data_IF_212289633710
#
_entry.id   IF_212289633710
#
_cell.length_a   1.000
_cell.length_b   1.000
_cell.length_c   1.000
_cell.angle_alpha   90.00
_cell.angle_beta   90.00
_cell.angle_gamma   90.00
#
_symmetry.space_group_name_H-M   'P 1'
#
loop_
_entity.id
_entity.type
_entity.pdbx_description
1 polymer ?
#
# COMPACT_ATOMS: atom_id res chain seq x y z
N UNK A 1 -17.42 -6.80 43.26
CA UNK A 1 -17.98 -7.70 42.29
C UNK A 1 -17.07 -7.70 41.37
N UNK A 2 -16.56 -8.79 40.36
CA UNK A 2 -15.72 -8.22 39.81
C UNK A 2 -16.35 -8.80 38.11
N UNK A 3 -16.66 -7.70 37.13
CA UNK A 3 -17.01 -8.05 35.90
C UNK A 3 -15.99 -8.02 35.40
N UNK A 4 -15.59 -9.45 34.68
CA UNK A 4 -14.33 -10.12 34.08
C UNK A 4 -15.00 -10.28 32.90
N UNK A 5 -14.93 -9.18 31.55
CA UNK A 5 -14.91 -9.09 30.11
C UNK A 5 -14.07 -9.56 29.59
N UNK A 6 -14.08 -10.87 29.56
CA UNK A 6 -12.94 -11.81 28.59
C UNK A 6 -13.54 -11.08 26.83
N UNK A 7 -12.87 -10.01 26.65
CA UNK A 7 -12.75 -9.92 24.91
C UNK A 7 -11.56 -10.75 24.65
N UNK A 8 -11.29 -12.13 23.74
CA UNK A 8 -10.56 -12.59 23.26
C UNK A 8 -10.88 -13.15 22.31
N UNK A 9 -10.99 -12.78 21.02
CA UNK A 9 -10.72 -12.88 19.62
C UNK A 9 -10.19 -11.63 19.09
N UNK A 10 -9.05 -11.94 18.98
CA UNK A 10 -8.33 -10.90 17.98
C UNK A 10 -8.28 -12.29 16.91
N UNK A 11 -8.78 -11.59 15.75
CA UNK A 11 -8.66 -12.57 14.40
C UNK A 11 -7.29 -12.68 14.46
N UNK A 12 -6.17 -13.46 14.67
CA UNK A 12 -4.48 -13.74 14.40
C UNK A 12 -4.77 -14.26 12.78
N UNK A 13 -4.26 -13.25 12.25
CA UNK A 13 -3.87 -13.83 10.70
C UNK A 13 -2.29 -13.73 10.67
N UNK A 14 -2.06 -14.56 10.65
CA UNK A 14 -0.08 -14.79 10.99
C UNK A 14 0.03 -14.83 9.33
N UNK A 15 0.84 -14.28 8.88
CA UNK A 15 1.24 -13.88 7.65
C UNK A 15 1.62 -15.41 6.83
N UNK A 16 2.57 -15.97 7.44
CA UNK A 16 2.98 -17.05 7.80
C UNK A 16 2.31 -18.19 7.81
N UNK A 17 1.15 -18.20 8.31
CA UNK A 17 0.33 -19.49 9.10
C UNK A 17 -1.24 -19.53 7.40
N UNK A 18 -1.15 -18.77 6.17
CA UNK A 18 -2.67 -19.02 5.63
C UNK A 18 -2.68 -20.19 4.70
N UNK A 19 -1.50 -21.18 4.71
CA UNK A 19 -1.33 -22.92 4.29
C UNK A 19 -1.88 -23.47 5.07
N UNK A 20 -3.57 -23.87 4.87
CA UNK A 20 -4.14 -25.06 5.65
C UNK A 20 -4.75 -25.89 4.32
N UNK A 21 -3.97 -26.63 4.40
CA UNK A 21 -4.78 -28.29 3.52
C UNK A 21 -4.85 -28.07 2.45
N UNK A 22 -4.14 -29.06 1.17
CA UNK A 22 -4.96 -28.92 -0.20
C UNK A 22 -6.03 -29.52 -0.82
N UNK A 23 -6.71 -29.37 -0.18
CA UNK A 23 -8.23 -29.94 -0.08
C UNK A 23 -9.34 -28.83 -0.22
N UNK A 24 -8.99 -27.86 -0.70
CA UNK A 24 -10.23 -26.39 -1.39
C UNK A 24 -10.01 -25.74 -1.91
N UNK A 25 -9.86 -25.87 -3.21
CA UNK A 25 -9.87 -24.70 -4.29
C UNK A 25 -11.06 -24.15 -3.82
N UNK A 26 -11.13 -22.91 -2.36
CA UNK A 26 -11.66 -22.33 -2.09
C UNK A 26 -12.79 -20.84 -3.01
N UNK A 27 -13.30 -21.81 -3.59
CA UNK A 27 -14.10 -20.59 -4.19
C UNK A 27 -14.91 -20.15 -3.16
N UNK A 28 -14.78 -19.79 -2.10
CA UNK A 28 -15.82 -19.63 -1.24
C UNK A 28 -16.23 -18.12 -1.23
N UNK A 29 -17.52 -17.53 -1.13
CA UNK A 29 -17.45 -16.29 -1.10
C UNK A 29 -16.16 -15.47 0.16
N UNK A 30 -15.52 -14.38 -0.30
CA UNK A 30 -15.48 -13.24 0.74
C UNK A 30 -15.46 -13.32 1.91
N UNK A 31 -15.05 -14.01 2.75
CA UNK A 31 -15.22 -14.09 4.58
C UNK A 31 -15.75 -12.61 4.98
N UNK A 32 -17.37 -12.49 5.48
CA UNK A 32 -17.94 -11.76 6.10
C UNK A 32 -17.18 -11.73 7.52
N UNK A 33 -16.71 -10.22 8.03
CA UNK A 33 -15.99 -10.24 9.42
C UNK A 33 -16.61 -9.23 10.41
N UNK A 34 -17.21 -9.41 11.14
CA UNK A 34 -18.06 -8.40 11.86
C UNK A 34 -17.28 -8.24 12.91
N UNK A 35 -16.99 -6.94 13.33
CA UNK A 35 -16.37 -6.35 14.47
C UNK A 35 -17.21 -5.23 15.17
N UNK A 36 -17.42 -5.39 16.50
CA UNK A 36 -17.70 -4.67 17.02
C UNK A 36 -16.75 -3.80 17.28
N UNK A 37 -17.02 -2.21 17.82
CA UNK A 37 -16.73 -1.19 18.39
C UNK A 37 -17.21 -0.87 19.17
N UNK A 38 -16.61 -1.15 20.54
CA UNK A 38 -17.01 -0.73 21.53
C UNK A 38 -17.04 0.87 22.16
N UNK A 39 -16.16 1.84 21.63
CA UNK A 39 -16.08 2.97 21.62
C UNK A 39 -17.74 3.84 21.47
N UNK A 40 -17.44 3.70 19.80
CA UNK A 40 -18.61 4.25 18.79
C UNK A 40 -19.61 3.46 18.95
N UNK A 41 -19.80 2.64 19.55
CA UNK A 41 -21.19 1.67 19.67
C UNK A 41 -21.62 0.99 17.86
N UNK A 42 -20.79 0.61 17.49
CA UNK A 42 -20.91 0.91 15.83
C UNK A 42 -20.47 -0.71 15.50
N UNK A 43 -21.13 -1.67 14.82
CA UNK A 43 -20.85 -2.63 13.96
C UNK A 43 -20.00 -2.62 12.82
N UNK A 44 -18.38 -2.57 12.46
CA UNK A 44 -17.97 -2.44 11.25
C UNK A 44 -17.71 -4.19 10.58
N UNK A 45 -18.45 -3.88 9.31
CA UNK A 45 -18.26 -5.67 8.43
C UNK A 45 -17.45 -5.22 7.47
N UNK A 46 -16.78 -6.18 7.76
CA UNK A 46 -15.44 -6.31 6.77
C UNK A 46 -15.46 -7.29 6.25
N UNK A 47 -15.13 -7.54 4.76
CA UNK A 47 -14.76 -8.59 3.87
C UNK A 47 -12.98 -8.65 3.79
N UNK A 48 -13.10 -10.16 3.80
CA UNK A 48 -11.44 -10.81 3.53
C UNK A 48 -11.47 -11.67 2.40
N UNK A 49 -10.87 -11.19 1.76
CA UNK A 49 -10.34 -11.64 0.67
C UNK A 49 -8.73 -12.42 0.68
N UNK A 50 -8.44 -13.84 0.25
CA UNK A 50 -7.63 -14.35 0.50
C UNK A 50 -7.26 -14.95 -0.83
N UNK A 51 -5.61 -14.39 -1.60
CA UNK A 51 -5.01 -15.87 -2.04
C UNK A 51 -4.49 -16.71 -1.73
N UNK A 52 -4.57 -17.81 -1.80
CA UNK A 52 -4.26 -19.37 -0.95
C UNK A 52 -3.68 -20.20 -2.23
N UNK A 53 -3.84 -19.79 -3.41
CA UNK A 53 -2.73 -20.81 -4.54
C UNK A 53 -1.73 -20.75 -4.71
N UNK A 54 -0.95 -20.22 -3.78
CA UNK A 54 0.78 -20.35 -3.52
C UNK A 54 0.88 -21.99 -2.87
N UNK A 55 1.82 -22.54 -3.45
CA UNK A 55 1.99 -24.21 -3.79
C UNK A 55 2.74 -24.52 -2.09
N UNK A 56 3.43 -23.00 -1.34
CA UNK A 56 4.33 -23.73 -0.19
C UNK A 56 3.96 -23.01 0.85
N UNK A 57 4.09 -23.18 2.45
CA UNK A 57 4.23 -22.53 3.28
C UNK A 57 4.81 -21.19 3.24
N UNK A 58 4.41 -20.25 3.81
CA UNK A 58 4.72 -18.85 3.71
C UNK A 58 4.37 -18.50 2.53
N UNK A 59 3.32 -19.27 1.68
CA UNK A 59 2.78 -17.61 0.23
C UNK A 59 1.27 -17.43 0.94
N UNK A 60 0.90 -16.75 0.30
CA UNK A 60 -0.17 -16.14 0.56
C UNK A 60 -0.06 -14.58 0.96
N UNK A 61 -1.15 -13.89 -0.03
CA UNK A 61 -1.96 -12.55 0.38
C UNK A 61 -3.60 -12.37 0.79
N UNK A 62 -3.46 -11.19 1.70
CA UNK A 62 -5.08 -11.09 2.04
C UNK A 62 -5.79 -9.63 1.78
N UNK A 63 -6.77 -9.03 1.15
CA UNK A 63 -7.05 -7.60 1.02
C UNK A 63 -8.60 -7.70 2.04
N UNK A 64 -8.50 -6.98 2.62
CA UNK A 64 -9.35 -5.82 4.36
C UNK A 64 -10.24 -5.00 3.45
N UNK A 65 -11.33 -5.42 2.98
CA UNK A 65 -12.16 -4.26 2.95
C UNK A 65 -13.36 -3.95 3.80
N UNK A 66 -13.72 -2.85 3.90
CA UNK A 66 -14.70 -2.44 4.60
C UNK A 66 -16.32 -2.61 3.89
N UNK A 67 -16.97 -3.42 4.43
CA UNK A 67 -18.57 -3.54 3.60
C UNK A 67 -18.98 -2.30 2.80
N UNK A 68 -19.06 -0.92 3.25
CA UNK A 68 -18.77 0.26 2.03
C UNK A 68 -18.74 0.00 0.81
N UNK A 69 -17.42 -0.20 0.67
CA UNK A 69 -16.79 -0.36 -0.58
C UNK A 69 -17.41 -1.30 -1.17
N UNK A 70 -17.30 -2.63 -0.90
CA UNK A 70 -17.87 -3.70 -1.60
C UNK A 70 -19.18 -3.59 -2.24
N UNK A 71 -20.14 -2.77 -1.70
CA UNK A 71 -21.59 -2.24 -1.71
C UNK A 71 -21.97 -1.53 -2.84
N UNK A 72 -20.76 -0.63 -2.65
CA UNK A 72 -21.06 0.73 -3.13
C UNK A 72 -20.35 0.72 -4.35
N UNK A 73 -19.12 -0.26 -4.83
CA UNK A 73 -18.62 0.04 -6.21
C UNK A 73 -18.37 -2.10 -6.51
N UNK A 74 -18.75 -2.28 -7.23
CA UNK A 74 -18.31 -3.19 -8.32
C UNK A 74 -16.99 -3.82 -8.29
N UNK A 75 -17.05 -5.20 -7.64
CA UNK A 75 -15.39 -5.46 -7.70
C UNK A 75 -15.15 -6.57 -8.70
N UNK A 76 -14.11 -7.03 -9.09
CA UNK A 76 -13.27 -7.88 -9.39
C UNK A 76 -12.72 -8.30 -8.90
N UNK A 77 -11.92 -9.64 -8.76
CA UNK A 77 -10.97 -9.75 -8.00
C UNK A 77 -9.80 -10.82 -9.17
N UNK A 78 -7.85 -10.94 -9.01
CA UNK A 78 -7.91 -11.89 -9.58
C UNK A 78 -6.56 -12.01 -8.60
N UNK A 79 -6.28 -13.59 -8.70
CA UNK A 79 -4.77 -14.20 -8.22
C UNK A 79 -3.79 -14.27 -8.69
N UNK A 80 -2.81 -14.87 -8.30
CA UNK A 80 -1.89 -15.21 -9.00
C UNK A 80 -0.61 -15.65 -7.88
N UNK A 81 -0.71 -17.16 -7.52
CA UNK A 81 0.12 -17.93 -6.90
C UNK A 81 0.45 -17.75 -5.52
N UNK A 82 -0.39 -17.32 -5.08
CA UNK A 82 -0.30 -17.07 -3.24
C UNK A 82 0.85 -15.27 -3.18
N UNK A 83 0.83 -14.69 -4.48
CA UNK A 83 1.92 -13.57 -4.33
C UNK A 83 1.39 -12.02 -5.12
N UNK A 84 0.53 -12.36 -6.04
CA UNK A 84 -0.03 -11.20 -6.19
C UNK A 84 -1.74 -11.40 -6.21
N UNK A 85 -2.27 -10.35 -5.07
CA UNK A 85 -3.67 -10.54 -5.07
C UNK A 85 -4.48 -9.06 -5.63
N UNK A 86 -5.68 -9.10 -6.94
CA UNK A 86 -5.55 -7.60 -7.40
C UNK A 86 -7.19 -7.67 -7.21
N UNK A 87 -7.77 -6.50 -6.84
CA UNK A 87 -9.02 -5.95 -6.38
C UNK A 87 -9.15 -4.94 -7.28
N UNK A 88 -10.32 -5.11 -8.25
CA UNK A 88 -10.40 -3.89 -8.98
C UNK A 88 -12.30 -3.54 -8.19
N UNK A 89 -12.23 -1.88 -8.33
CA UNK A 89 -13.17 -1.31 -7.99
C UNK A 89 -14.33 -0.44 -8.99
N UNK A 90 -14.72 -0.22 -9.49
CA UNK A 90 -15.46 0.08 -10.49
C UNK A 90 -16.36 1.38 -9.86
N UNK A 91 -15.71 2.72 -10.32
CA UNK A 91 -15.83 4.13 -10.13
C UNK A 91 -17.41 4.29 -11.25
N UNK A 92 -17.77 5.35 -10.70
CA UNK A 92 -19.16 6.59 -12.07
C UNK A 92 -17.82 6.63 -12.82
N UNK A 93 -18.54 6.74 -14.17
CA UNK A 93 -17.69 7.43 -15.13
C UNK A 93 -16.81 6.61 -15.80
N UNK A 94 -16.68 5.32 -15.39
CA UNK A 94 -16.26 4.00 -15.62
C UNK A 94 -14.25 4.38 -15.39
N UNK A 95 -13.92 4.89 -14.30
CA UNK A 95 -13.05 4.95 -13.61
C UNK A 95 -12.85 3.60 -12.80
N UNK A 96 -11.49 3.08 -12.45
CA UNK A 96 -11.03 2.15 -11.62
C UNK A 96 -10.10 1.91 -10.73
N UNK A 97 -10.15 2.05 -9.33
CA UNK A 97 -9.37 1.72 -8.69
C UNK A 97 -8.79 0.22 -8.84
N UNK A 98 -7.70 0.02 -9.23
CA UNK A 98 -7.24 -1.33 -8.67
C UNK A 98 -6.12 -1.23 -7.80
N UNK A 99 -6.28 -2.04 -6.67
CA UNK A 99 -6.02 -2.06 -5.89
C UNK A 99 -4.66 -3.82 -6.02
N UNK A 100 -3.67 -3.88 -5.54
CA UNK A 100 -2.69 -5.25 -5.96
C UNK A 100 -2.11 -5.26 -4.65
N UNK A 101 -2.55 -6.42 -3.81
CA UNK A 101 -1.32 -6.55 -2.85
C UNK A 101 -0.29 -7.66 -3.27
N UNK A 102 0.99 -7.34 -2.95
CA UNK A 102 2.20 -8.11 -3.34
C UNK A 102 3.01 -8.79 -2.12
N UNK A 103 2.90 -10.03 -2.32
CA UNK A 103 4.04 -10.86 -1.32
C UNK A 103 5.56 -11.15 -1.87
N UNK A 104 6.21 -11.24 -2.33
CA UNK A 104 7.18 -11.20 -3.52
C UNK A 104 8.52 -12.82 -2.53
N UNK A 105 8.90 -13.61 -3.02
CA UNK A 105 9.15 -14.78 -2.19
C UNK A 105 10.20 -14.17 -1.45
N UNK A 106 10.63 -14.17 -0.05
CA UNK A 106 11.73 -14.36 0.63
C UNK A 106 13.03 -14.79 -0.07
N UNK A 107 14.29 -13.86 -0.06
CA UNK A 107 15.59 -14.40 -0.63
C UNK A 107 16.09 -16.12 -0.13
N UNK A 108 15.24 -16.40 1.27
CA UNK A 108 15.87 -17.85 1.93
C UNK A 108 15.24 -18.88 1.14
N UNK A 109 14.44 -18.63 0.60
CA UNK A 109 13.48 -20.31 -0.32
C UNK A 109 14.34 -20.49 -1.61
N UNK A 110 13.98 -21.88 -1.61
CA UNK A 110 14.77 -22.07 -2.89
C UNK A 110 15.01 -21.29 -4.16
N UNK A 111 16.37 -21.65 -4.23
CA UNK A 111 16.39 -20.53 -4.96
C UNK A 111 16.23 -20.35 -6.35
N UNK A 112 16.25 -21.39 -7.00
CA UNK A 112 15.52 -21.51 -8.50
C UNK A 112 14.13 -21.63 -8.73
N UNK A 113 12.90 -22.39 -7.67
CA UNK A 113 11.97 -21.81 -7.67
C UNK A 113 11.33 -20.24 -7.93
N UNK A 114 12.32 -20.25 -6.30
CA UNK A 114 11.86 -18.41 -6.10
C UNK A 114 12.11 -16.99 -7.35
N UNK A 115 13.54 -18.12 -7.80
CA UNK A 115 13.88 -16.96 -9.33
C UNK A 115 12.33 -17.23 -10.47
N UNK A 116 12.35 -18.50 -10.71
CA UNK A 116 10.98 -18.57 -11.55
C UNK A 116 9.75 -18.25 -11.64
N UNK A 117 9.83 -18.07 -9.92
CA UNK A 117 8.23 -17.35 -9.27
C UNK A 117 7.98 -15.88 -9.17
N UNK A 118 9.46 -15.30 -9.39
CA UNK A 118 9.47 -14.10 -9.62
C UNK A 118 9.89 -13.65 -10.71
N UNK A 119 10.26 -14.06 -11.97
CA UNK A 119 10.15 -14.02 -12.99
C UNK A 119 8.53 -13.82 -13.82
N UNK A 120 7.77 -14.90 -13.37
CA UNK A 120 6.65 -14.82 -13.97
C UNK A 120 5.75 -13.98 -12.73
N UNK A 121 5.80 -13.36 -11.71
CA UNK A 121 5.71 -11.94 -11.29
C UNK A 121 5.92 -10.85 -11.75
N UNK A 122 6.97 -10.43 -12.22
CA UNK A 122 6.98 -9.46 -13.16
C UNK A 122 6.42 -9.41 -14.62
N UNK A 123 6.32 -10.60 -15.34
CA UNK A 123 5.56 -11.01 -16.26
C UNK A 123 4.25 -10.55 -16.16
N UNK A 124 3.14 -11.42 -14.90
CA UNK A 124 2.10 -10.88 -14.53
C UNK A 124 1.78 -9.31 -14.00
N UNK A 125 2.75 -8.91 -13.63
CA UNK A 125 2.87 -7.49 -12.84
C UNK A 125 2.39 -6.68 -14.59
N UNK A 126 3.34 -6.84 -15.72
CA UNK A 126 2.86 -6.22 -16.73
C UNK A 126 1.88 -6.30 -17.40
N UNK A 127 1.10 -7.69 -17.38
CA UNK A 127 -0.27 -7.60 -17.64
C UNK A 127 -0.70 -6.81 -16.69
N UNK A 128 -1.01 -6.76 -15.45
CA UNK A 128 -1.99 -6.16 -14.28
C UNK A 128 -2.07 -4.85 -14.72
N UNK A 129 -0.67 -4.33 -15.42
CA UNK A 129 -0.40 -2.71 -15.40
C UNK A 129 -0.61 -2.35 -16.81
N UNK A 130 -0.76 -2.83 -17.66
CA UNK A 130 -0.97 -2.88 -19.30
C UNK A 130 -2.48 -2.45 -19.48
N UNK A 131 -2.66 -1.86 -18.84
CA UNK A 131 -4.31 -0.94 -18.68
C UNK A 131 -4.62 -0.08 -19.68
N UNK A 132 -5.76 0.83 -20.21
CA UNK A 132 -6.42 1.55 -20.59
C UNK A 132 -5.85 2.79 -19.29
N UNK A 133 -6.33 4.22 -19.84
CA UNK A 133 -5.98 5.38 -18.88
C UNK A 133 -6.87 5.86 -17.82
N UNK A 134 -8.14 4.84 -17.81
CA UNK A 134 -8.97 4.81 -17.00
C UNK A 134 -9.13 4.41 -15.64
N UNK A 135 -7.68 3.27 -15.67
CA UNK A 135 -7.26 2.45 -14.39
C UNK A 135 -6.14 3.63 -13.60
N UNK A 136 -6.30 3.87 -12.19
CA UNK A 136 -5.90 4.23 -11.25
C UNK A 136 -5.01 2.72 -10.47
N UNK A 137 -3.23 3.13 -10.40
CA UNK A 137 -2.94 1.96 -9.37
C UNK A 137 -2.68 2.09 -8.22
N UNK A 138 -2.65 1.29 -7.33
CA UNK A 138 -2.07 1.27 -5.91
C UNK A 138 -1.83 -0.11 -5.78
N UNK A 139 0.15 -0.47 -5.66
CA UNK A 139 0.72 -1.91 -5.62
C UNK A 139 1.45 -1.93 -4.09
N UNK A 140 0.87 -2.94 -3.53
CA UNK A 140 1.32 -2.50 -1.73
C UNK A 140 1.66 -3.89 -1.60
N UNK A 141 2.79 -3.78 -0.53
CA UNK A 141 2.76 -5.18 0.28
C UNK A 141 4.71 -5.61 0.57
N UNK A 142 4.94 -6.75 0.48
CA UNK A 142 6.48 -7.13 1.11
C UNK A 142 7.26 -7.02 -0.62
N UNK A 143 7.80 -6.69 -0.56
CA UNK A 143 8.44 -6.76 -2.07
C UNK A 143 10.08 -7.18 -1.88
N UNK A 144 10.17 -7.73 -0.56
CA UNK A 144 11.44 -8.86 -0.60
C UNK A 144 12.60 -8.15 -1.55
N UNK A 145 12.79 -7.07 -1.32
CA UNK A 145 14.20 -6.84 -2.20
C UNK A 145 13.85 -5.29 -1.57
N UNK A 146 15.42 -4.45 -1.60
CA UNK A 146 15.27 -2.96 -0.98
C UNK A 146 15.64 -2.47 -2.48
N UNK A 147 15.25 -1.00 -2.74
CA UNK A 147 15.21 -0.45 -3.57
C UNK A 147 16.46 0.45 -3.88
N UNK A 148 17.58 -0.15 -4.29
CA UNK A 148 18.73 0.62 -4.80
C UNK A 148 18.53 1.48 -6.01
N UNK A 149 18.16 2.11 -5.67
CA UNK A 149 17.58 3.82 -6.89
C UNK A 149 19.09 4.15 -7.28
N UNK A 150 20.02 3.44 -6.42
CA UNK A 150 21.66 4.09 -7.33
C UNK A 150 21.73 3.04 -8.10
N UNK A 151 22.40 3.02 -9.24
CA UNK A 151 22.93 2.37 -10.14
C UNK A 151 24.32 1.96 -9.77
N UNK A 152 24.98 1.37 -8.90
CA UNK A 152 25.33 0.75 -8.40
C UNK A 152 26.75 0.29 -10.00
N UNK A 153 27.20 1.48 -10.44
CA UNK A 153 28.39 1.39 -11.52
C UNK A 153 29.27 0.40 -11.00
N UNK A 154 29.05 -0.32 -10.25
CA UNK A 154 30.38 -1.31 -9.80
C UNK A 154 30.01 -2.77 -9.82
N UNK A 155 30.06 -2.91 -11.10
CA UNK A 155 30.50 -4.37 -11.74
C UNK A 155 31.52 -4.02 -12.01
N UNK A 156 32.58 -4.16 -10.94
CA UNK A 156 34.04 -4.56 -11.52
C UNK A 156 34.26 -6.06 -11.16
N UNK A 157 33.14 -6.74 -11.97
CA UNK A 157 33.37 -8.15 -12.53
C UNK A 157 34.40 -8.03 -13.56
N UNK A 158 35.23 -8.43 -13.40
CA UNK A 158 36.04 -8.12 -14.87
C UNK A 158 35.74 -8.97 -15.69
N UNK A 159 36.01 -8.09 -17.50
CA UNK A 159 35.18 -8.66 -18.17
C UNK A 159 35.81 -10.21 -18.89
N UNK A 160 34.78 -11.06 -18.29
CA UNK A 160 35.36 -12.53 -18.51
C UNK A 160 34.89 -12.85 -20.00
N UNK A 161 35.92 -12.64 -20.45
CA UNK A 161 35.73 -12.95 -22.47
C UNK A 161 35.78 -14.65 -22.31
N UNK A 162 34.75 -15.04 -22.64
CA UNK A 162 34.79 -15.97 -23.28
C UNK A 162 32.88 -16.83 -22.45
N UNK A 163 31.89 -15.84 -23.62
CA UNK A 163 30.48 -17.08 -23.05
C UNK A 163 30.10 -16.62 -24.85
N UNK A 164 29.99 -17.38 -25.26
CA UNK A 164 28.85 -17.48 -26.48
C UNK A 164 28.11 -16.64 -26.83
N UNK A 165 28.10 -16.53 -28.16
CA UNK A 165 27.05 -15.37 -28.97
C UNK A 165 25.85 -16.30 -28.89
N UNK A 166 25.37 -15.88 -27.81
CA UNK A 166 23.83 -16.05 -27.45
C UNK A 166 23.50 -15.01 -26.79
N UNK A 167 22.49 -13.88 -26.59
CA UNK A 167 22.19 -12.80 -26.50
C UNK A 167 21.55 -13.58 -25.07
N UNK A 168 22.24 -13.39 -23.79
CA UNK A 168 21.34 -14.32 -22.59
C UNK A 168 20.21 -13.26 -22.51
N UNK A 169 19.21 -14.23 -22.66
CA UNK A 169 17.42 -13.33 -21.97
C UNK A 169 18.07 -13.10 -20.59
N UNK A 170 18.19 -11.70 -20.76
CA UNK A 170 18.16 -10.91 -18.86
C UNK A 170 16.97 -11.44 -18.14
N UNK A 171 17.65 -11.82 -17.31
CA UNK A 171 16.82 -12.70 -16.02
C UNK A 171 16.08 -11.44 -15.20
N UNK A 172 14.96 -11.85 -15.61
CA UNK A 172 13.66 -10.61 -14.44
C UNK A 172 14.10 -11.31 -13.30
N UNK A 173 14.41 -10.24 -11.98
CA UNK A 173 14.57 -10.06 -10.66
C UNK A 173 13.45 -9.28 -9.46
N UNK A 174 13.59 -9.51 -8.32
CA UNK A 174 12.44 -8.31 -7.66
C UNK A 174 13.11 -7.30 -7.73
N UNK A 175 14.09 -6.49 -8.04
CA UNK A 175 15.03 -5.25 -8.87
C UNK A 175 14.02 -4.67 -10.09
N UNK A 176 13.77 -5.97 -11.11
CA UNK A 176 13.31 -5.58 -12.11
C UNK A 176 11.44 -5.55 -11.83
N UNK A 177 10.72 -6.10 -11.02
CA UNK A 177 9.34 -5.79 -10.01
C UNK A 177 9.47 -4.29 -10.17
N UNK A 178 10.25 -3.76 -9.28
CA UNK A 178 10.41 -2.23 -9.03
C UNK A 178 10.62 -1.08 -10.35
N UNK A 179 11.22 -2.09 -11.21
CA UNK A 179 11.62 -1.40 -12.72
C UNK A 179 10.90 -1.04 -13.35
N UNK A 180 10.03 -1.98 -13.34
CA UNK A 180 8.59 -2.42 -14.15
C UNK A 180 7.55 -1.24 -13.85
N UNK A 181 7.46 -1.01 -11.93
CA UNK A 181 6.37 -0.52 -11.35
C UNK A 181 7.60 1.68 -11.73
N UNK A 182 8.31 1.51 -11.99
CA UNK A 182 8.72 2.85 -12.36
C UNK A 182 8.71 3.27 -13.51
N UNK A 183 9.06 2.14 -14.79
CA UNK A 183 8.90 2.62 -16.09
C UNK A 183 7.00 2.50 -16.26
N UNK A 184 6.23 1.82 -15.75
CA UNK A 184 4.63 2.55 -16.10
C UNK A 184 4.64 3.71 -14.94
N UNK A 185 5.43 4.71 -14.29
CA UNK A 185 5.33 6.10 -13.93
C UNK A 185 4.11 5.40 -12.80
N UNK A 186 4.90 5.00 -12.07
CA UNK A 186 4.42 4.44 -10.25
C UNK A 186 5.17 5.13 -9.54
N UNK A 187 5.23 5.94 -8.70
CA UNK A 187 5.34 6.40 -7.71
C UNK A 187 5.40 5.99 -6.58
N UNK A 188 6.55 5.74 -5.64
CA UNK A 188 6.81 5.31 -4.31
C UNK A 188 6.55 6.66 -3.78
N UNK A 189 5.67 6.15 -2.65
CA UNK A 189 5.08 7.15 -1.94
C UNK A 189 5.78 7.55 -0.76
N UNK A 190 6.62 6.79 0.01
CA UNK A 190 7.57 7.34 0.88
C UNK A 190 8.36 7.70 0.45
N UNK A 191 9.26 7.72 -0.74
CA UNK A 191 10.44 8.49 -1.34
C UNK A 191 10.10 9.65 -1.27
N UNK A 192 8.58 9.50 -2.16
CA UNK A 192 8.24 10.76 -2.47
C UNK A 192 7.83 12.17 -1.41
N UNK A 193 7.58 11.89 -0.21
CA UNK A 193 7.01 12.53 1.11
C UNK A 193 8.19 12.75 1.57
N UNK A 194 9.11 12.17 1.60
CA UNK A 194 10.55 11.72 2.34
C UNK A 194 11.78 11.32 2.10
N UNK A 195 12.70 12.41 1.85
CA UNK A 195 14.42 12.08 1.20
C UNK A 195 14.77 10.73 1.65
N UNK A 196 14.44 10.47 2.60
CA UNK A 196 15.27 9.37 3.45
C UNK A 196 14.11 8.37 4.14
N UNK A 197 12.84 7.46 3.51
CA UNK A 197 11.78 6.63 3.85
C UNK A 197 12.85 5.42 4.99
N UNK A 198 12.65 5.06 6.52
CA UNK A 198 13.04 4.79 7.51
C UNK A 198 12.69 2.92 6.68
N UNK A 199 13.18 2.00 7.72
CA UNK A 199 13.05 0.55 7.31
C UNK A 199 12.50 0.56 7.79
N UNK A 200 11.53 -0.99 7.07
CA UNK A 200 9.56 -1.70 7.51
C UNK A 200 10.37 -2.93 8.10
N UNK A 201 11.10 -3.19 7.50
CA UNK A 201 11.50 -4.35 8.32
C UNK A 201 12.42 -4.42 9.31
N UNK A 202 12.76 -5.71 10.59
CA UNK A 202 13.48 -5.50 11.40
C UNK A 202 14.16 -6.88 11.92
N UNK A 203 15.41 -7.97 11.13
CA UNK A 203 15.60 -8.72 12.23
C UNK A 203 16.13 -8.63 13.41
N UNK A 204 15.53 -9.33 14.67
CA UNK A 204 16.42 -9.44 15.31
C UNK A 204 16.78 -11.07 15.53
N UNK A 205 18.45 -10.79 15.59
CA UNK A 205 19.62 -11.96 15.56
C UNK A 205 19.56 -11.71 17.44
N UNK A 206 19.34 -12.86 17.69
CA UNK A 206 19.38 -13.14 19.38
C UNK A 206 21.02 -13.00 19.67
N UNK A 207 21.91 -13.20 18.86
CA UNK A 207 23.17 -13.56 19.63
C UNK A 207 24.32 -12.10 18.48
N UNK A 208 23.59 -11.00 18.47
CA UNK A 208 24.83 -10.16 18.36
C UNK A 208 23.64 -8.79 18.42
N UNK A 209 24.23 -7.69 18.97
CA UNK A 209 23.85 -6.67 19.27
C UNK A 209 23.65 -5.52 17.98
N UNK A 210 23.09 -6.17 16.91
CA UNK A 210 22.82 -5.03 15.42
C UNK A 210 22.09 -6.17 15.08
N UNK A 211 20.83 -5.17 15.11
CA UNK A 211 19.65 -5.26 14.45
C UNK A 211 19.67 -4.95 13.17
N UNK A 212 19.63 -6.09 11.94
CA UNK A 212 19.55 -5.55 10.46
C UNK A 212 18.06 -5.16 10.18
N UNK A 213 18.26 -4.14 9.64
CA UNK A 213 16.90 -3.32 9.24
C UNK A 213 16.84 -2.69 7.96
N UNK A 214 15.85 -3.35 6.86
CA UNK A 214 15.98 -2.71 5.56
C UNK A 214 14.12 -2.27 5.34
N UNK A 215 14.62 -1.21 4.27
CA UNK A 215 13.00 -1.37 3.67
C UNK A 215 12.53 -1.95 2.47
N UNK A 216 11.80 -3.05 2.59
CA UNK A 216 11.38 -3.82 1.53
C UNK A 216 10.16 -4.16 1.47
N UNK A 217 9.19 -3.16 2.29
CA UNK A 217 7.59 -3.21 2.34
C UNK A 217 7.43 -1.50 1.42
N UNK A 218 6.50 -1.28 0.43
CA UNK A 218 6.60 -0.27 -0.49
C UNK A 218 4.92 -0.25 -0.64
N UNK A 219 4.63 0.77 -0.99
CA UNK A 219 3.05 1.31 -1.11
C UNK A 219 3.65 2.28 -2.82
N UNK A 220 3.54 1.79 -3.77
CA UNK A 220 3.02 2.17 -4.95
C UNK A 220 1.96 3.04 -5.99
N UNK A 221 1.79 4.08 -6.01
CA UNK A 221 0.28 4.61 -6.94
C UNK A 221 0.62 5.00 -8.03
N UNK A 222 0.21 4.76 -8.89
CA UNK A 222 -0.34 5.78 -10.71
C UNK A 222 0.26 7.24 -10.30
N UNK A 223 0.53 8.06 -10.88
CA UNK A 223 1.04 9.52 -10.98
C UNK A 223 -0.57 10.38 -10.64
N UNK A 224 -1.36 10.03 -11.11
CA UNK A 224 -2.99 10.59 -11.52
C UNK A 224 -3.75 10.67 -9.59
N UNK A 225 -2.71 9.41 -8.67
CA UNK A 225 -3.42 9.42 -7.79
C UNK A 225 -3.12 10.55 -6.68
N UNK A 226 -1.60 10.95 -7.09
CA UNK A 226 -0.74 11.93 -6.29
C UNK A 226 -1.24 13.24 -5.54
N UNK A 227 -1.78 14.09 -6.36
CA UNK A 227 -2.55 15.01 -6.06
C UNK A 227 -4.35 15.02 -4.84
N UNK A 228 -4.08 13.56 -4.69
CA UNK A 228 -5.20 13.15 -3.68
C UNK A 228 -4.63 12.16 -2.27
N UNK A 229 -3.09 12.29 -2.09
CA UNK A 229 -2.33 11.55 -1.43
C UNK A 229 -2.57 13.18 -0.37
N UNK A 230 -3.28 12.68 0.77
CA UNK A 230 -2.96 13.55 1.91
C UNK A 230 -1.95 13.11 3.42
N UNK A 231 -1.64 11.83 3.25
CA UNK A 231 -0.34 11.77 4.43
C UNK A 231 -0.21 10.03 4.22
N UNK A 232 1.09 9.78 4.71
CA UNK A 232 1.81 8.43 4.54
C UNK A 232 2.66 8.01 6.02
N UNK A 233 2.19 7.25 6.82
CA UNK A 233 2.93 6.82 7.90
C UNK A 233 3.98 5.56 7.32
N UNK A 234 5.01 5.42 8.52
CA UNK A 234 5.29 3.61 8.06
C UNK A 234 5.86 3.54 10.19
N UNK A 235 4.75 2.34 10.76
CA UNK A 235 4.35 2.34 12.16
C UNK A 235 4.59 1.39 12.60
N UNK A 236 5.69 1.29 13.35
CA UNK A 236 6.21 -0.34 14.24
C UNK A 236 4.91 -0.39 15.25
N UNK A 237 4.48 -1.94 14.84
CA UNK A 237 3.51 -2.33 15.31
C UNK A 237 3.77 -2.46 17.11
N UNK A 238 3.26 -2.92 18.08
CA UNK A 238 3.33 -2.77 19.57
C UNK A 238 3.37 -4.62 19.65
N UNK A 239 4.52 -4.66 20.03
CA UNK A 239 5.03 -6.48 20.39
C UNK A 239 3.98 -6.92 20.93
N UNK A 240 3.28 -6.21 21.94
CA UNK A 240 2.24 -6.53 23.04
C UNK A 240 0.63 -7.59 22.25
N UNK A 241 0.34 -6.98 21.04
CA UNK A 241 -0.55 -7.34 20.31
C UNK A 241 0.02 -7.67 18.87
N UNK A 242 0.55 -7.56 18.23
CA UNK A 242 1.37 -8.24 16.94
C UNK A 242 2.65 -8.74 17.28
N UNK A 243 2.69 -10.18 16.44
CA UNK A 243 4.20 -10.76 16.40
C UNK A 243 4.38 -10.64 15.20
N UNK A 244 5.12 -9.59 14.88
CA UNK A 244 5.59 -9.24 13.22
C UNK A 244 6.94 -8.60 13.38
N UNK A 245 7.75 -8.75 12.15
CA UNK A 245 9.30 -8.46 12.23
C UNK A 245 9.18 -7.38 11.03
N UNK A 246 7.61 -7.04 10.89
CA UNK A 246 7.32 -5.58 9.77
C UNK A 246 7.02 -4.61 10.53
N UNK A 247 6.83 -3.49 9.51
CA UNK A 247 6.02 -2.55 10.67
C UNK A 247 5.01 -2.27 9.52
N UNK A 248 4.03 -1.39 9.88
CA UNK A 248 2.40 -0.93 9.11
C UNK A 248 2.56 0.39 8.13
N UNK A 249 2.23 0.19 6.95
CA UNK A 249 2.76 0.97 6.21
C UNK A 249 1.36 1.76 5.64
N UNK A 250 0.89 3.08 5.89
CA UNK A 250 -0.25 3.65 5.43
C UNK A 250 -0.33 4.71 4.52
N UNK A 251 -1.08 4.62 3.81
CA UNK A 251 -1.41 5.36 2.49
C UNK A 251 -3.04 6.03 2.93
N UNK A 252 -2.96 8.03 2.85
CA UNK A 252 -4.24 7.92 3.18
C UNK A 252 -4.69 8.92 1.76
N UNK A 253 -6.04 8.99 1.17
CA UNK A 253 -6.32 9.42 0.38
C UNK A 253 -7.42 10.65 0.42
N UNK A 254 -7.47 11.46 0.03
CA UNK A 254 -8.58 12.32 -0.10
C UNK A 254 -9.73 11.23 -0.71
N UNK A 255 -10.70 11.23 -0.02
CA UNK A 255 -12.11 11.12 -0.57
C UNK A 255 -12.68 11.61 -2.17
N UNK A 256 -12.20 12.82 -2.56
CA UNK A 256 -11.92 13.19 -3.81
C UNK A 256 -11.19 12.23 -4.72
N UNK A 257 -10.64 11.45 -4.68
CA UNK A 257 -10.27 10.18 -5.49
C UNK A 257 -11.53 9.49 -6.35
N UNK A 258 -12.19 9.04 -5.57
CA UNK A 258 -13.16 8.68 -5.66
C UNK A 258 -14.35 8.91 -6.40
N UNK A 259 -14.05 10.76 -7.20
CA UNK A 259 -15.17 11.36 -7.56
C UNK A 259 -14.30 11.86 -9.26
N UNK A 260 -13.42 10.87 -9.69
CA UNK A 260 -12.36 11.12 -11.14
C UNK A 260 -13.52 11.69 -12.36
N UNK A 261 -13.38 12.90 -11.96
CA UNK A 261 -14.23 13.80 -13.35
C UNK A 261 -13.44 13.84 -14.47
N UNK A 262 -14.19 13.15 -16.04
CA UNK A 262 -13.36 13.72 -16.96
C UNK A 262 -12.91 14.86 -17.43
N UNK A 263 -13.87 15.67 -17.54
CA UNK A 263 -13.81 17.02 -17.45
C UNK A 263 -12.96 18.16 -16.28
N UNK A 264 -12.04 17.26 -16.33
CA UNK A 264 -11.12 18.91 -16.47
C UNK A 264 -9.79 18.17 -17.44
N UNK A 265 -10.13 18.55 -18.62
CA UNK A 265 -8.76 19.28 -19.13
C UNK A 265 -8.44 19.82 -18.74
N UNK A 266 -7.19 19.63 -17.87
CA UNK A 266 -6.45 20.74 -17.42
C UNK A 266 -6.15 22.11 -18.07
N UNK A 267 -7.13 23.14 -17.56
CA UNK A 267 -6.55 24.11 -17.47
C UNK A 267 -5.34 24.04 -16.71
N UNK A 268 -3.86 24.02 -17.52
CA UNK A 268 -2.64 24.29 -17.08
C UNK A 268 -3.36 25.56 -16.09
N UNK A 269 -3.55 25.22 -14.59
CA UNK A 269 -3.69 26.38 -13.54
C UNK A 269 -1.95 25.79 -13.09
N UNK A 270 -1.04 26.51 -14.18
CA UNK A 270 0.16 26.41 -13.35
C UNK A 270 0.25 26.88 -11.99
N UNK A 271 -0.44 26.31 -11.02
CA UNK A 271 -0.30 26.22 -9.82
C UNK A 271 0.77 25.35 -9.09
N UNK A 272 2.47 25.21 -9.47
CA UNK A 272 2.87 25.17 -8.05
C UNK A 272 1.94 25.49 -6.88
N UNK A 273 1.89 24.24 -6.13
CA UNK A 273 1.47 24.64 -4.86
C UNK A 273 2.42 25.42 -4.36
N UNK A 274 2.19 26.90 -3.64
CA UNK A 274 2.83 27.58 -3.36
C UNK A 274 3.13 27.76 -1.60
N UNK A 275 3.83 26.62 -1.48
CA UNK A 275 4.27 26.50 -0.04
C UNK A 275 4.35 27.76 0.67
N UNK A 276 3.09 27.87 1.08
CA UNK A 276 3.08 29.33 2.11
C UNK A 276 4.00 29.50 3.23
N UNK A 277 5.42 30.07 2.75
CA UNK A 277 6.40 29.90 3.93
C UNK A 277 5.72 30.93 4.93
N UNK A 278 5.16 30.32 5.65
CA UNK A 278 4.75 31.44 7.00
C UNK A 278 4.89 31.88 8.08
N UNK A 279 6.95 32.08 7.93
CA UNK A 279 8.22 33.01 8.08
C UNK A 279 8.22 33.92 7.06
N UNK A 280 7.57 34.30 5.54
CA UNK A 280 7.35 35.36 5.10
C UNK A 280 6.16 36.13 5.41
N UNK A 281 5.00 35.80 5.75
CA UNK A 281 3.68 36.43 5.89
C UNK A 281 4.05 37.95 6.72
N UNK A 282 3.27 38.90 6.53
CA UNK A 282 3.10 40.33 6.92
C UNK A 282 2.06 39.85 8.14
N UNK A 283 2.06 41.17 9.27
CA UNK A 283 0.72 41.47 9.55
C UNK A 283 -0.43 40.84 9.41
N UNK A 284 -0.30 42.31 7.97
CA UNK A 284 -1.49 42.37 6.99
C UNK A 284 -1.99 41.16 6.51
N UNK A 285 -1.25 40.23 5.95
CA UNK A 285 -1.46 39.08 5.55
C UNK A 285 -2.72 37.69 6.39
N UNK A 286 -1.98 38.04 8.10
CA UNK A 286 -2.35 37.27 9.10
C UNK A 286 -3.70 38.05 9.39
N UNK A 287 -4.02 39.38 9.31
CA UNK A 287 -5.07 39.32 9.59
C UNK A 287 -5.97 39.17 8.36
N UNK A 288 -5.81 39.04 7.21
CA UNK A 288 -6.53 39.04 6.21
C UNK A 288 -6.93 37.55 6.18
N UNK A 289 -5.97 37.13 6.50
CA UNK A 289 -6.59 35.31 6.56
C UNK A 289 -7.52 35.18 7.74
N UNK A 290 -7.24 35.62 9.24
CA UNK A 290 -8.11 35.10 9.81
C UNK A 290 -9.55 35.61 9.83
N UNK A 291 -9.26 36.96 9.01
CA UNK A 291 -10.84 37.19 8.80
C UNK A 291 -11.46 36.36 7.40
N UNK A 292 -10.77 35.74 6.23
CA UNK A 292 -11.30 34.98 5.73
C UNK A 292 -11.69 33.51 6.21
N UNK A 293 -10.95 33.44 7.08
CA UNK A 293 -11.29 32.11 8.22
C UNK A 293 -12.40 32.70 9.10
N UNK A 294 -12.84 33.50 9.50
CA UNK A 294 -13.94 33.50 10.31
C UNK A 294 -15.21 33.75 10.06
N UNK A 295 -15.19 34.31 8.49
CA UNK A 295 -15.97 34.59 7.38
C UNK A 295 -16.88 32.81 7.12
N UNK A 296 -15.60 32.34 6.61
CA UNK A 296 -15.91 30.63 6.12
C UNK A 296 -16.82 29.87 7.45
N UNK A 297 -16.34 30.06 8.80
CA UNK A 297 -16.73 29.48 9.85
C UNK A 297 -18.04 29.92 9.92
N UNK A 298 -18.24 31.26 9.61
CA UNK A 298 -19.76 31.73 9.83
C UNK A 298 -20.40 31.24 8.87
N UNK A 299 -20.26 31.41 7.78
CA UNK A 299 -20.75 30.29 6.48
C UNK A 299 -21.01 28.60 6.97
N UNK A 300 -20.07 27.88 7.81
CA UNK A 300 -20.09 26.61 7.70
C UNK A 300 -20.29 27.18 9.33
N UNK A 301 -21.07 27.28 10.01
CA UNK A 301 -21.29 27.40 11.40
C UNK A 301 -21.43 26.00 12.08
N UNK A 302 -22.11 24.77 11.25
CA UNK A 302 -20.99 23.18 11.80
C UNK A 302 -19.79 23.07 12.37
N UNK A 303 -19.39 23.33 11.96
CA UNK A 303 -17.96 23.65 12.50
C UNK A 303 -17.33 24.46 13.92
N UNK A 304 -18.42 25.50 13.97
CA UNK A 304 -18.40 26.03 15.23
C UNK A 304 -18.69 25.31 16.10
N UNK A 305 -17.27 24.85 17.30
CA UNK A 305 -16.94 24.26 18.35
C UNK A 305 -18.18 25.43 19.32
N UNK A 306 -19.26 25.28 19.71
CA UNK A 306 -20.14 25.47 20.94
C UNK A 306 -19.57 25.39 22.04
N UNK A 307 -18.76 26.28 22.61
CA UNK A 307 -18.38 26.23 24.06
C UNK A 307 -19.24 26.04 24.92
N UNK A 308 -19.42 25.05 25.40
CA UNK A 308 -20.69 24.67 26.15
C UNK A 308 -19.94 24.80 27.77
N UNK A 309 -19.48 26.05 28.05
CA UNK A 309 -19.31 26.51 29.40
C UNK A 309 -20.45 28.21 29.72
N UNK A 310 -21.26 27.02 30.52
CA UNK A 310 -22.74 27.75 31.20
C UNK A 310 -23.30 27.22 32.32
N UNK A 311 -22.24 26.75 33.89
CA UNK A 311 -23.21 26.72 34.83
C UNK A 311 -22.31 26.04 35.31
#
# INVERSE_FOLDING_TARGET
MSISGTIKKIFRHTETGLFNNPKTQDDSPPKINTLFDPINNVNHTSYTIHDNTGHNKGTGTSIILKQKFLITYQSKTSTFKGRLLTIDLFFRQKQILRITSTYLPASNSNKNDSIKITEQCVLHLNEILNTSHNYHHIILGDFNVQDHSQPSDNTNDPPNKEASIQHPKKRLTKNTFISTLKNHNLIDIHKTLSDSPSSTFRKSNSNNSTTLSTRIDYIFTSNNLSDYILDSDNIELPPTEFDTDHNLLILTLDNDCFNFSPTSATKILSNKKDFIDYKKLSKEDWSLYSESIEQFIDHNWQLSIINTNSS
#
